data_IF_740937962573
#
_entry.id   IF_740937962573
#
_cell.length_a   1.000
_cell.length_b   1.000
_cell.length_c   1.000
_cell.angle_alpha   90.00
_cell.angle_beta   90.00
_cell.angle_gamma   90.00
#
_symmetry.space_group_name_H-M   'P 1'
#
loop_
_entity.id
_entity.type
_entity.pdbx_description
1 polymer ?
#
# COMPACT_ATOMS: atom_id res chain seq x y z
N UNK A 1 -12.86 -8.82 4.17
CA UNK A 1 -14.43 -8.79 4.26
C UNK A 1 -14.53 -7.18 4.11
N UNK A 2 -14.71 -6.03 4.88
CA UNK A 2 -14.61 -4.62 5.15
C UNK A 2 -14.21 -3.81 3.76
N UNK A 3 -13.47 -3.71 2.84
CA UNK A 3 -12.93 -3.60 1.89
C UNK A 3 -13.78 -3.88 1.11
N UNK A 4 -14.34 -5.05 0.16
CA UNK A 4 -14.94 -5.56 -0.16
C UNK A 4 -16.10 -5.56 0.08
N UNK A 5 -17.19 -5.15 0.93
CA UNK A 5 -18.39 -4.43 1.26
C UNK A 5 -18.37 -2.69 1.00
N UNK A 6 -17.07 -2.04 1.24
CA UNK A 6 -16.61 -0.63 0.94
C UNK A 6 -16.85 -0.51 -0.76
N UNK A 7 -16.30 -1.45 -1.13
CA UNK A 7 -16.34 -1.24 -2.61
C UNK A 7 -17.77 -1.11 -3.16
N UNK A 8 -18.43 -2.39 -2.71
CA UNK A 8 -19.76 -3.38 -3.60
C UNK A 8 -20.92 -2.04 -2.88
N UNK A 9 -20.71 -1.46 -1.83
CA UNK A 9 -21.88 -0.33 -1.24
C UNK A 9 -21.22 0.90 -1.31
N UNK A 10 -20.09 1.35 -1.64
CA UNK A 10 -20.13 2.73 -1.45
C UNK A 10 -19.61 2.95 -3.11
N UNK A 11 -18.25 2.56 -3.85
CA UNK A 11 -17.26 2.83 -5.07
C UNK A 11 -18.69 2.54 -6.26
N UNK A 12 -19.15 0.77 -6.70
CA UNK A 12 -20.04 0.22 -6.91
C UNK A 12 -21.11 1.22 -7.45
N UNK A 13 -22.12 1.75 -6.83
CA UNK A 13 -23.10 3.15 -7.00
C UNK A 13 -22.41 3.92 -7.41
N UNK A 14 -21.47 4.62 -6.93
CA UNK A 14 -21.34 5.69 -7.38
C UNK A 14 -20.48 5.93 -9.03
N UNK A 15 -19.58 4.51 -9.38
CA UNK A 15 -19.25 4.36 -10.55
C UNK A 15 -20.50 4.17 -11.66
N UNK A 16 -21.69 3.89 -10.44
CA UNK A 16 -23.29 3.56 -11.51
C UNK A 16 -23.81 5.18 -12.05
N UNK A 17 -23.42 5.77 -11.12
CA UNK A 17 -24.08 7.03 -11.25
C UNK A 17 -23.41 8.38 -11.65
N UNK A 18 -22.14 7.89 -11.72
CA UNK A 18 -21.24 8.83 -12.39
C UNK A 18 -21.67 9.16 -14.09
N UNK A 19 -21.72 10.78 -14.74
CA UNK A 19 -22.35 11.42 -15.54
C UNK A 19 -21.04 11.45 -16.47
N UNK A 20 -19.28 11.48 -15.62
CA UNK A 20 -18.33 11.69 -16.57
C UNK A 20 -17.44 11.13 -15.86
N UNK A 21 -16.36 10.94 -16.51
CA UNK A 21 -14.85 10.11 -15.89
C UNK A 21 -14.43 10.98 -14.79
N UNK A 22 -14.43 12.24 -14.95
CA UNK A 22 -13.79 13.83 -13.99
C UNK A 22 -14.55 13.50 -12.70
N UNK A 23 -16.01 13.41 -12.92
CA UNK A 23 -17.22 13.20 -11.80
C UNK A 23 -16.78 12.30 -11.00
N UNK A 24 -16.49 11.01 -11.70
CA UNK A 24 -16.16 10.08 -10.91
C UNK A 24 -15.11 9.90 -10.33
N UNK A 25 -14.11 10.35 -10.49
CA UNK A 25 -13.19 10.50 -10.04
C UNK A 25 -13.14 11.48 -8.18
N UNK A 26 -13.80 12.82 -8.90
CA UNK A 26 -14.11 13.82 -7.95
C UNK A 26 -14.67 12.79 -6.77
N UNK A 27 -16.06 12.50 -7.07
CA UNK A 27 -16.96 11.62 -6.21
C UNK A 27 -15.92 10.39 -5.65
N UNK A 28 -15.33 10.09 -6.20
CA UNK A 28 -14.41 8.93 -5.52
C UNK A 28 -13.75 9.23 -4.23
N UNK A 29 -12.75 10.38 -4.69
CA UNK A 29 -11.49 10.73 -3.63
C UNK A 29 -12.99 11.18 -2.94
N UNK A 30 -13.66 12.31 -2.67
CA UNK A 30 -14.29 12.83 -1.74
C UNK A 30 -15.48 11.55 -1.03
N UNK A 31 -15.54 10.64 -1.50
CA UNK A 31 -16.17 9.16 -0.43
C UNK A 31 -14.96 8.86 0.24
N UNK A 32 -13.50 8.37 -0.25
CA UNK A 32 -12.70 7.84 0.42
C UNK A 32 -12.29 8.70 1.37
N UNK A 33 -12.20 10.49 1.53
CA UNK A 33 -11.60 10.87 2.45
C UNK A 33 -12.84 10.97 3.47
N UNK A 34 -14.10 11.09 3.09
CA UNK A 34 -15.22 11.16 4.01
C UNK A 34 -15.17 9.46 5.24
N UNK A 35 -14.97 8.84 4.37
CA UNK A 35 -14.54 7.30 5.05
C UNK A 35 -13.28 7.45 5.88
N UNK A 36 -12.24 7.86 5.35
CA UNK A 36 -11.10 8.60 6.41
C UNK A 36 -11.68 8.77 7.69
N UNK A 37 -12.28 10.00 7.50
CA UNK A 37 -12.72 10.92 8.72
C UNK A 37 -13.46 10.32 9.57
N UNK A 38 -14.45 9.28 8.84
CA UNK A 38 -15.19 8.64 9.91
C UNK A 38 -14.45 7.54 10.47
N UNK A 39 -13.39 6.38 10.23
CA UNK A 39 -12.88 5.76 10.59
C UNK A 39 -11.48 6.70 11.91
N UNK A 40 -11.07 7.76 11.51
CA UNK A 40 -10.19 8.57 12.36
C UNK A 40 -11.42 8.98 13.79
N UNK A 41 -12.78 9.34 13.08
CA UNK A 41 -13.04 9.61 14.42
C UNK A 41 -13.57 8.38 15.00
N UNK A 42 -14.07 7.59 14.68
CA UNK A 42 -14.02 6.49 15.48
C UNK A 42 -13.14 5.81 16.82
N UNK A 43 -11.73 6.17 16.04
CA UNK A 43 -10.65 5.79 16.64
C UNK A 43 -10.25 6.83 17.70
N UNK A 44 -10.85 7.75 17.72
CA UNK A 44 -10.45 8.77 18.50
C UNK A 44 -11.59 8.63 19.33
N UNK A 45 -12.82 8.82 19.28
CA UNK A 45 -13.59 8.55 20.48
C UNK A 45 -13.58 6.96 21.06
N UNK A 46 -12.66 5.91 20.35
CA UNK A 46 -12.93 4.53 21.27
C UNK A 46 -11.55 4.79 22.17
N UNK A 47 -10.66 5.10 21.47
CA UNK A 47 -9.18 5.15 22.12
C UNK A 47 -8.01 6.30 22.55
N UNK A 48 -8.17 7.28 22.57
CA UNK A 48 -8.54 8.93 22.77
C UNK A 48 -7.46 8.87 21.44
N UNK A 49 -7.21 8.93 20.44
CA UNK A 49 -6.39 8.66 19.21
C UNK A 49 -5.01 8.44 19.08
N UNK A 50 -4.34 8.25 20.77
CA UNK A 50 -3.50 6.93 20.38
C UNK A 50 -3.13 5.51 20.89
N UNK A 51 -2.29 4.95 20.23
CA UNK A 51 -2.05 3.31 20.14
C UNK A 51 -0.40 3.22 20.54
N UNK A 52 -0.80 2.33 21.41
CA UNK A 52 0.70 1.82 21.75
C UNK A 52 0.67 0.54 22.48
N UNK A 53 0.56 -0.72 21.93
CA UNK A 53 0.77 -1.84 22.14
C UNK A 53 2.53 -2.50 21.84
N UNK A 54 2.98 -2.48 22.80
CA UNK A 54 3.72 -3.17 22.61
C UNK A 54 4.12 -5.22 23.02
N UNK A 55 3.72 -5.36 21.73
CA UNK A 55 4.22 -7.01 21.55
C UNK A 55 5.42 -7.71 21.08
N UNK A 56 5.69 -8.97 21.77
CA UNK A 56 6.76 -9.53 21.13
C UNK A 56 8.26 -8.40 21.35
N UNK A 57 8.00 -7.29 22.56
CA UNK A 57 9.47 -6.73 22.22
C UNK A 57 10.14 -7.24 23.06
N UNK A 58 10.66 -8.42 23.22
CA UNK A 58 11.78 -9.63 23.35
C UNK A 58 12.98 -9.15 22.48
N UNK A 59 14.26 -8.91 23.16
CA UNK A 59 15.73 -8.52 22.12
C UNK A 59 15.70 -10.05 21.90
N UNK A 60 16.38 -9.94 20.85
CA UNK A 60 16.96 -11.03 20.12
C UNK A 60 18.21 -10.63 19.67
N UNK A 61 19.29 -11.54 19.95
CA UNK A 61 21.07 -10.76 19.37
C UNK A 61 20.88 -11.39 18.08
N UNK A 62 21.23 -10.80 17.29
CA UNK A 62 21.41 -12.19 15.50
C UNK A 62 22.30 -11.10 15.00
N UNK A 63 23.76 -12.07 15.11
CA UNK A 63 25.02 -11.27 14.35
C UNK A 63 25.64 -10.21 15.37
N UNK A 64 25.27 -10.57 16.27
CA UNK A 64 25.97 -9.48 17.56
C UNK A 64 25.18 -8.12 17.66
N UNK A 65 23.73 -7.92 16.80
CA UNK A 65 22.58 -6.69 17.08
C UNK A 65 21.65 -6.95 18.03
N UNK A 66 21.80 -6.65 18.80
CA UNK A 66 19.74 -6.65 19.43
C UNK A 66 18.87 -6.09 18.56
N UNK A 67 18.03 -6.62 17.77
CA UNK A 67 16.93 -6.66 17.59
C UNK A 67 15.76 -7.24 17.67
N UNK A 68 14.65 -6.44 18.06
CA UNK A 68 13.18 -6.87 18.86
C UNK A 68 12.62 -8.15 17.51
N UNK A 69 11.97 -8.97 18.05
CA UNK A 69 11.53 -9.85 17.92
C UNK A 69 10.41 -9.75 16.66
N UNK A 70 9.61 -8.41 17.50
CA UNK A 70 8.49 -7.49 16.40
C UNK A 70 8.56 -7.29 15.07
N UNK A 71 10.31 -6.77 15.07
CA UNK A 71 10.79 -5.98 13.57
C UNK A 71 11.14 -7.26 12.91
N UNK A 72 11.64 -8.42 12.89
CA UNK A 72 11.86 -9.66 12.13
C UNK A 72 10.82 -10.39 11.95
N UNK A 73 9.50 -10.26 12.70
CA UNK A 73 8.71 -11.15 12.69
C UNK A 73 7.77 -9.92 11.50
N UNK A 74 7.80 -8.79 11.90
CA UNK A 74 7.26 -8.03 10.00
C UNK A 74 7.68 -8.61 9.14
N UNK A 75 9.26 -8.15 9.06
CA UNK A 75 10.17 -8.80 8.17
C UNK A 75 9.81 -9.75 7.33
N UNK A 76 9.94 -10.82 8.10
CA UNK A 76 9.38 -11.53 7.57
C UNK A 76 7.74 -12.14 7.14
N UNK A 77 6.66 -11.35 7.38
CA UNK A 77 5.42 -11.87 6.93
C UNK A 77 5.21 -10.65 5.64
N UNK A 78 6.04 -8.99 5.87
CA UNK A 78 6.18 -8.94 4.54
C UNK A 78 6.61 -9.67 3.17
N UNK A 79 7.64 -10.30 3.43
CA UNK A 79 8.60 -11.04 2.56
C UNK A 79 7.73 -12.15 2.04
N UNK A 80 7.02 -12.95 2.92
CA UNK A 80 6.16 -13.63 2.88
C UNK A 80 4.37 -13.10 2.02
N UNK A 81 4.01 -12.17 2.43
CA UNK A 81 3.28 -11.73 1.96
C UNK A 81 3.33 -11.13 0.47
N UNK A 82 4.37 -10.20 0.31
CA UNK A 82 5.29 -9.85 -1.37
C UNK A 82 5.08 -11.32 -1.99
N UNK A 83 6.14 -12.15 -1.80
CA UNK A 83 6.28 -13.30 -2.57
C UNK A 83 4.99 -13.78 -2.77
N UNK A 84 4.15 -14.17 -1.72
CA UNK A 84 2.61 -14.80 -2.43
C UNK A 84 1.53 -14.10 -2.61
N UNK A 85 2.03 -12.70 -2.90
CA UNK A 85 0.75 -11.70 -3.69
C UNK A 85 1.85 -11.61 -5.46
N UNK A 86 2.77 -12.07 -5.06
CA UNK A 86 3.20 -11.96 -6.83
C UNK A 86 3.43 -13.41 -6.95
N UNK A 87 3.57 -14.71 -6.92
CA UNK A 87 3.32 -15.54 -6.78
C UNK A 87 1.93 -15.75 -7.36
N UNK A 88 0.62 -15.91 -6.43
CA UNK A 88 -0.63 -15.36 -6.55
C UNK A 88 -1.30 -15.27 -8.05
N UNK A 89 -0.63 -13.68 -8.09
CA UNK A 89 -0.80 -13.10 -9.31
C UNK A 89 -0.73 -13.83 -10.56
N UNK A 90 0.58 -14.60 -10.52
CA UNK A 90 1.34 -15.00 -11.86
C UNK A 90 1.10 -15.84 -12.07
N UNK A 91 0.85 -16.95 -11.20
CA UNK A 91 0.48 -18.22 -11.12
C UNK A 91 -1.24 -18.61 -10.98
N UNK A 92 -2.03 -18.18 -10.30
CA UNK A 92 -3.57 -18.16 -10.11
C UNK A 92 -4.26 -17.82 -11.40
N UNK A 93 -5.36 -18.50 -11.69
CA UNK A 93 -6.34 -18.29 -12.67
C UNK A 93 -6.87 -16.50 -12.52
N UNK A 94 -7.40 -16.42 -11.26
CA UNK A 94 -8.20 -14.86 -10.61
C UNK A 94 -6.71 -13.61 -10.35
N UNK A 95 -5.85 -14.12 -10.16
CA UNK A 95 -4.71 -13.43 -10.34
C UNK A 95 -4.04 -12.99 -11.95
N UNK A 96 -3.86 -13.56 -12.70
CA UNK A 96 -4.30 -13.54 -13.68
C UNK A 96 -5.00 -12.50 -14.46
N UNK A 97 -6.33 -12.77 -14.03
CA UNK A 97 -7.53 -12.30 -14.82
C UNK A 97 -7.19 -10.83 -14.13
N UNK A 98 -7.11 -10.40 -12.40
CA UNK A 98 -7.13 -8.75 -12.19
C UNK A 98 -6.31 -8.11 -13.01
N UNK A 99 -4.75 -8.80 -13.03
CA UNK A 99 -3.97 -8.09 -14.14
C UNK A 99 -4.34 -7.73 -15.46
N UNK A 100 -5.18 -9.00 -16.39
CA UNK A 100 -5.50 -8.50 -17.58
C UNK A 100 -6.84 -7.20 -17.24
N UNK A 101 -7.53 -7.31 -16.63
CA UNK A 101 -8.25 -6.23 -15.91
C UNK A 101 -7.41 -4.69 -15.79
N UNK A 102 -6.69 -4.65 -15.54
CA UNK A 102 -5.73 -3.32 -14.94
C UNK A 102 -4.65 -3.17 -16.44
N UNK A 103 -4.31 -4.15 -17.40
CA UNK A 103 -4.16 -3.32 -18.47
C UNK A 103 -5.22 -3.18 -19.50
N UNK A 104 -6.06 -3.65 -19.67
CA UNK A 104 -7.54 -2.98 -20.08
C UNK A 104 -9.01 -3.80 -19.90
N UNK A 105 -9.86 -2.82 -19.22
CA UNK A 105 -11.31 -3.01 -18.97
C UNK A 105 -11.79 -3.39 -19.59
N UNK A 106 -11.86 -2.49 -20.99
CA UNK A 106 -12.89 -2.92 -22.14
C UNK A 106 -12.38 -4.46 -22.64
N UNK A 107 -11.10 -4.61 -22.97
CA UNK A 107 -10.48 -5.92 -23.65
C UNK A 107 -10.99 -7.28 -22.57
N UNK A 108 -10.47 -6.89 -21.63
CA UNK A 108 -11.00 -8.41 -20.80
C UNK A 108 -12.04 -8.47 -20.47
N UNK A 109 -13.43 -7.60 -20.91
CA UNK A 109 -14.96 -7.85 -20.87
C UNK A 109 -15.20 -8.69 -22.24
N UNK A 110 -14.55 -8.80 -23.32
CA UNK A 110 -14.81 -9.01 -24.28
C UNK A 110 -14.40 -10.74 -24.29
N UNK A 111 -13.11 -10.74 -23.27
CA UNK A 111 -12.96 -12.43 -23.49
C UNK A 111 -14.13 -12.83 -22.41
N UNK A 112 -14.63 -12.30 -21.85
CA UNK A 112 -15.42 -12.73 -20.68
C UNK A 112 -15.17 -12.57 -19.36
N UNK A 113 -14.69 -12.02 -19.10
CA UNK A 113 -14.00 -11.70 -17.65
C UNK A 113 -14.30 -10.69 -16.77
N UNK A 114 -15.70 -11.24 -15.47
CA UNK A 114 -16.23 -10.30 -15.19
C UNK A 114 -15.25 -9.02 -14.54
N UNK A 115 -14.79 -7.94 -15.04
CA UNK A 115 -14.76 -6.71 -14.33
C UNK A 115 -14.74 -6.44 -13.34
N UNK A 116 -16.28 -6.18 -12.61
CA UNK A 116 -16.39 -6.15 -11.42
C UNK A 116 -15.82 -6.36 -10.55
N UNK A 117 -16.30 -7.85 -10.46
CA UNK A 117 -15.78 -8.77 -9.55
C UNK A 117 -14.40 -9.08 -9.36
N UNK A 118 -13.26 -8.91 -10.44
CA UNK A 118 -11.86 -8.53 -10.24
C UNK A 118 -11.21 -7.72 -9.48
N UNK A 119 -11.77 -6.34 -10.56
CA UNK A 119 -11.88 -5.13 -9.42
C UNK A 119 -12.04 -4.82 -8.18
N UNK A 120 -13.36 -6.02 -7.62
CA UNK A 120 -13.72 -5.72 -6.35
C UNK A 120 -12.66 -6.89 -5.51
N UNK A 121 -12.24 -7.77 -5.92
CA UNK A 121 -11.30 -8.73 -5.52
C UNK A 121 -10.06 -7.86 -5.43
N UNK A 122 -9.55 -7.36 -6.72
CA UNK A 122 -8.13 -6.50 -6.43
C UNK A 122 -7.94 -5.13 -4.80
N UNK A 123 -9.50 -4.89 -4.60
CA UNK A 123 -9.57 -3.66 -3.88
C UNK A 123 -9.60 -4.59 -2.53
N UNK A 124 -10.16 -5.97 -2.41
CA UNK A 124 -9.96 -6.44 -1.09
C UNK A 124 -9.31 -7.13 -0.64
N UNK A 125 -8.30 -7.58 -1.80
CA UNK A 125 -6.69 -7.85 -1.67
C UNK A 125 -5.67 -6.66 -0.71
N UNK A 126 -6.10 -5.38 -1.32
CA UNK A 126 -5.36 -4.30 -1.23
C UNK A 126 -5.75 -3.89 0.73
N UNK A 127 -6.29 -4.08 0.52
CA UNK A 127 -7.23 -3.76 1.65
C UNK A 127 -6.59 -4.58 2.71
N UNK A 128 -6.60 -6.18 2.89
CA UNK A 128 -5.94 -7.11 3.62
C UNK A 128 -4.49 -6.78 3.80
N UNK A 129 -3.86 -6.51 2.80
CA UNK A 129 -2.67 -6.58 3.23
C UNK A 129 -2.52 -5.13 3.93
N UNK A 130 -3.38 -3.90 3.42
CA UNK A 130 -2.60 -2.80 4.38
C UNK A 130 -3.37 -3.45 6.06
N UNK A 131 -4.08 -3.89 6.13
CA UNK A 131 -4.75 -4.09 7.52
C UNK A 131 -3.66 -5.11 8.10
N UNK A 132 -2.85 -5.87 7.96
CA UNK A 132 -2.03 -6.75 8.26
C UNK A 132 -0.67 -5.86 8.38
N UNK A 133 -0.36 -5.06 7.60
CA UNK A 133 0.84 -3.90 7.68
C UNK A 133 0.54 -2.93 9.19
N UNK A 134 -0.62 -2.80 8.74
CA UNK A 134 -1.27 -2.13 9.74
C UNK A 134 -1.04 -2.88 11.33
N UNK A 135 -1.68 -3.66 11.00
CA UNK A 135 -1.28 -4.55 12.24
C UNK A 135 0.35 -4.33 13.11
N UNK A 136 0.83 -4.93 12.20
CA UNK A 136 2.09 -5.16 12.28
C UNK A 136 2.96 -4.10 12.47
N UNK A 137 2.67 -3.00 11.95
CA UNK A 137 3.14 -1.69 12.07
C UNK A 137 2.89 -1.07 14.05
N UNK A 138 1.16 -1.62 14.51
CA UNK A 138 0.93 -0.72 15.78
C UNK A 138 1.87 -2.05 17.07
N UNK A 139 2.81 -2.88 16.16
CA UNK A 139 3.71 -3.76 17.74
C UNK A 139 4.57 -2.65 18.12
N UNK A 140 5.55 -1.81 17.07
CA UNK A 140 6.28 -1.43 17.44
C UNK A 140 6.57 0.35 17.20
N UNK A 141 5.49 0.80 16.74
CA UNK A 141 5.54 2.33 16.84
C UNK A 141 4.09 2.33 17.38
N UNK A 142 4.31 4.00 17.98
CA UNK A 142 3.14 4.30 18.68
C UNK A 142 2.27 5.13 17.29
N UNK A 143 0.78 4.27 17.13
CA UNK A 143 -0.32 4.92 16.22
C UNK A 143 -0.85 5.96 16.70
N UNK A 144 -0.73 7.36 15.77
CA UNK A 144 -1.65 8.28 15.68
C UNK A 144 -2.92 8.03 14.95
N UNK A 145 -4.23 8.98 14.94
CA UNK A 145 -4.82 8.76 14.19
C UNK A 145 -4.92 9.23 12.64
N UNK A 146 -3.68 10.45 12.70
CA UNK A 146 -3.41 10.86 11.59
C UNK A 146 -1.94 10.04 10.80
N UNK A 147 -1.86 9.39 11.14
CA UNK A 147 0.13 8.36 10.37
C UNK A 147 -0.48 7.98 9.59
N UNK A 148 -1.83 7.18 8.69
CA UNK A 148 -2.35 6.43 7.92
C UNK A 148 -1.86 7.43 6.55
N UNK A 149 -2.00 8.65 6.52
CA UNK A 149 -1.63 9.89 5.74
C UNK A 149 0.02 9.76 5.44
N UNK A 150 0.99 9.56 6.25
CA UNK A 150 1.96 9.50 6.00
C UNK A 150 2.39 7.61 5.42
N UNK A 151 1.93 7.32 5.63
CA UNK A 151 2.33 5.86 5.12
C UNK A 151 1.32 5.48 3.56
N UNK A 152 0.50 6.22 3.65
CA UNK A 152 -0.67 6.67 2.36
C UNK A 152 0.54 7.42 1.45
N UNK A 153 1.04 8.32 1.76
CA UNK A 153 2.19 9.22 0.63
C UNK A 153 3.88 8.27 0.67
N UNK A 154 4.17 7.68 1.39
CA UNK A 154 5.20 6.91 1.28
C UNK A 154 5.00 5.74 0.28
N UNK A 155 3.88 5.19 0.21
CA UNK A 155 2.81 3.97 -0.60
C UNK A 155 3.19 4.49 -1.82
N UNK A 156 2.22 5.74 -2.28
CA UNK A 156 2.56 6.21 -3.61
C UNK A 156 3.93 6.90 -4.11
N UNK A 157 4.77 6.70 -3.23
CA UNK A 157 5.80 6.59 -3.66
C UNK A 157 6.30 5.67 -4.07
N UNK A 158 6.32 4.81 -3.62
CA UNK A 158 6.94 3.27 -3.84
C UNK A 158 6.25 2.66 -5.00
N UNK A 159 4.78 3.03 -5.05
CA UNK A 159 4.57 2.56 -5.84
C UNK A 159 4.79 3.49 -7.30
N UNK A 160 4.73 4.99 -7.26
CA UNK A 160 5.46 5.32 -8.96
C UNK A 160 7.30 5.58 -8.82
N UNK A 161 7.70 5.07 -7.99
CA UNK A 161 9.33 4.67 -7.83
C UNK A 161 9.22 3.27 -8.69
N UNK A 162 8.79 2.54 -8.12
CA UNK A 162 8.65 0.77 -8.47
C UNK A 162 8.02 0.93 -10.06
N UNK A 163 7.34 1.84 -10.82
CA UNK A 163 6.36 1.65 -11.86
C UNK A 163 5.40 1.04 -11.78
N UNK A 164 4.03 1.91 -12.05
CA UNK A 164 2.72 1.50 -11.95
C UNK A 164 2.28 0.15 -13.00
N UNK A 165 1.81 -0.45 -11.64
CA UNK A 165 1.20 -2.05 -12.55
C UNK A 165 2.35 -3.09 -12.28
N UNK A 166 3.66 -2.44 -11.51
CA UNK A 166 4.73 -3.82 -11.49
C UNK A 166 5.17 -4.02 -10.28
N UNK A 167 4.27 -5.31 -9.72
CA UNK A 167 4.51 -5.77 -8.12
C UNK A 167 6.23 -5.62 -8.15
N UNK A 168 6.80 -6.42 -9.51
CA UNK A 168 8.16 -6.20 -8.66
C UNK A 168 9.30 -5.07 -8.54
N UNK A 169 8.70 -3.93 -8.99
CA UNK A 169 8.93 -2.68 -9.18
C UNK A 169 8.87 -2.13 -8.08
N UNK A 170 7.67 -2.59 -7.69
CA UNK A 170 7.02 -1.90 -5.51
C UNK A 170 7.82 -2.27 -4.77
N UNK A 171 8.29 -3.89 -4.86
CA UNK A 171 8.62 -4.67 -3.84
C UNK A 171 10.39 -3.90 -3.53
N UNK A 172 11.12 -3.96 -4.69
CA UNK A 172 12.44 -2.94 -5.10
C UNK A 172 12.86 -1.58 -4.34
N UNK A 173 11.45 -1.23 -5.13
CA UNK A 173 11.65 0.59 -4.26
C UNK A 173 10.97 0.38 -2.99
N UNK A 174 10.16 -0.26 -2.04
CA UNK A 174 9.89 -0.70 -0.97
C UNK A 174 11.22 0.03 0.08
N UNK A 175 11.85 -1.73 -0.50
CA UNK A 175 13.12 -2.05 -0.29
C UNK A 175 14.24 -0.55 -0.52
N UNK A 176 14.52 -0.28 -1.21
CA UNK A 176 15.55 1.07 -1.52
C UNK A 176 15.12 2.10 -0.61
N UNK A 177 13.41 2.59 -0.60
CA UNK A 177 13.11 3.65 0.55
C UNK A 177 13.58 3.10 1.84
N UNK A 178 13.10 1.88 2.05
CA UNK A 178 13.75 1.63 3.68
C UNK A 178 15.29 1.57 4.23
N UNK A 179 16.10 1.31 3.28
CA UNK A 179 17.03 1.14 3.35
C UNK A 179 17.67 2.71 3.34
N UNK A 180 17.20 3.87 2.19
CA UNK A 180 17.63 5.28 2.67
C UNK A 180 17.62 5.59 3.76
N UNK A 181 16.04 5.48 4.21
CA UNK A 181 14.86 6.45 5.68
C UNK A 181 16.13 5.88 6.62
N UNK A 182 16.40 4.51 6.59
CA UNK A 182 17.38 4.08 7.71
C UNK A 182 18.01 4.51 7.82
N UNK A 183 19.01 4.70 6.76
CA UNK A 183 20.62 5.64 6.70
C UNK A 183 20.93 6.70 6.89
N UNK A 184 19.33 7.81 6.67
CA UNK A 184 19.13 8.95 7.26
C UNK A 184 19.00 9.09 8.29
N UNK A 185 18.31 7.85 9.02
CA UNK A 185 17.92 8.17 10.36
C UNK A 185 18.88 7.76 11.23
N UNK A 186 20.16 7.05 11.08
CA UNK A 186 21.40 6.67 11.76
C UNK A 186 22.57 7.59 11.35
N UNK A 187 23.20 8.09 10.45
CA UNK A 187 24.16 8.42 9.92
C UNK A 187 23.55 9.72 10.08
N UNK A 188 22.44 10.74 10.10
CA UNK A 188 21.83 11.96 9.57
C UNK A 188 21.29 12.63 10.71
N UNK A 189 20.26 12.63 10.53
CA UNK A 189 19.18 12.74 11.84
C UNK A 189 17.76 12.34 11.23
N UNK A 190 16.89 11.69 12.64
CA UNK A 190 15.94 10.92 12.15
C UNK A 190 14.44 11.29 11.48
N UNK A 191 14.62 13.17 12.14
CA UNK A 191 13.91 14.11 11.38
C UNK A 191 13.72 14.47 9.68
N UNK A 192 14.90 14.17 9.45
CA UNK A 192 14.96 13.81 7.51
C UNK A 192 14.45 12.93 6.78
N UNK A 193 14.32 11.78 7.59
CA UNK A 193 13.43 10.67 7.34
C UNK A 193 12.89 10.81 5.75
N UNK A 194 11.88 11.96 6.34
CA UNK A 194 10.45 11.66 4.94
C UNK A 194 11.15 12.50 4.09
N UNK A 195 11.78 13.94 4.19
CA UNK A 195 13.19 14.71 3.33
C UNK A 195 13.71 13.65 2.40
N UNK A 196 14.03 12.50 3.30
CA UNK A 196 15.17 11.38 2.27
C UNK A 196 14.06 10.78 1.33
N UNK A 197 13.20 10.66 1.48
CA UNK A 197 12.00 9.40 0.67
C UNK A 197 11.37 10.58 -0.27
N UNK A 198 11.12 11.18 -0.17
CA UNK A 198 10.66 12.33 -1.49
C UNK A 198 11.73 12.42 -1.83
N UNK A 199 13.13 13.16 -1.51
CA UNK A 199 14.85 13.27 -2.39
C UNK A 199 14.71 12.50 -3.07
N UNK A 200 15.10 10.78 -2.96
CA UNK A 200 15.02 9.99 -3.37
C UNK A 200 13.94 9.67 -4.64
N UNK A 201 12.60 9.62 -4.46
CA UNK A 201 11.79 9.34 -5.10
C UNK A 201 11.88 10.71 -6.19
N UNK A 202 11.90 11.87 -6.18
CA UNK A 202 12.84 13.04 -7.33
C UNK A 202 13.37 12.41 -8.54
N UNK A 203 14.59 11.77 -7.46
CA UNK A 203 15.88 11.76 -7.67
C UNK A 203 15.74 10.50 -8.97
N UNK A 204 14.81 9.76 -8.51
CA UNK A 204 15.04 8.50 -9.43
C UNK A 204 13.56 9.20 -10.65
N UNK A 205 12.57 9.61 -10.31
CA UNK A 205 11.55 10.15 -11.46
C UNK A 205 12.70 11.15 -12.56
N UNK A 206 13.11 11.88 -12.11
CA UNK A 206 14.12 12.23 -12.95
C UNK A 206 15.17 11.64 -14.40
N UNK A 207 15.66 10.69 -13.61
CA UNK A 207 16.30 10.05 -14.58
C UNK A 207 15.77 8.25 -14.82
N UNK A 208 14.00 8.34 -14.55
CA UNK A 208 14.06 7.42 -14.44
C UNK A 208 12.16 7.40 -14.33
N UNK A 209 11.68 8.27 -15.43
CA UNK A 209 9.85 9.16 -15.08
C UNK A 209 9.70 7.75 -15.58
N UNK A 210 8.98 6.83 -15.87
CA UNK A 210 8.66 5.48 -16.12
C UNK A 210 8.73 4.87 -14.73
N UNK A 211 9.48 4.83 -13.49
CA UNK A 211 9.65 4.19 -12.38
C UNK A 211 10.87 3.38 -12.83
N UNK A 212 11.19 2.63 -11.63
CA UNK A 212 12.46 1.33 -12.03
C UNK A 212 12.34 0.11 -12.98
N UNK A 213 11.02 -0.13 -12.81
CA UNK A 213 10.00 -1.41 -13.54
C UNK A 213 9.55 -0.67 -14.83
N UNK A 214 9.08 0.48 -15.04
CA UNK A 214 8.12 0.90 -16.12
C UNK A 214 8.29 0.55 -17.18
N UNK A 215 7.11 -0.20 -18.00
CA UNK A 215 7.28 -0.44 -19.49
C UNK A 215 7.52 0.93 -19.83
N UNK A 216 8.55 0.98 -20.81
CA UNK A 216 8.28 1.94 -22.44
C UNK A 216 7.02 1.43 -23.36
N UNK A 217 5.98 2.34 -22.56
CA UNK A 217 5.20 2.80 -23.91
C UNK A 217 5.74 3.72 -25.45
N UNK A 218 6.16 3.10 -26.12
CA UNK A 218 6.72 3.28 -27.61
C UNK A 218 5.24 3.51 -28.11
#
# INVERSE_FOLDING_TARGET
>A
VGNWLIYVWLLTPLVRRAKSQGALEVESILATFGMSFILIGIMVSIEGGFFAYKYLSEAVQILGTTTSLNRLVAFLTAVLIGAGLYLWLNLSRPGVAVRAVSVSTEASGLVGINVPRMSALAFALGGAITAVGGALISTFITLDASIGVVFTLKALIIVIMGGVGEIRGAIVAAVILGIVETGVATLVDPGLTLASAYFIFVLILLFRPQGLFGRRTT
#
